data_IF_788739968294
#
_entry.id   IF_788739968294
#
_cell.length_a   1.000
_cell.length_b   1.000
_cell.length_c   1.000
_cell.angle_alpha   90.00
_cell.angle_beta   90.00
_cell.angle_gamma   90.00
#
_symmetry.space_group_name_H-M   'P 1'
#
loop_
_entity.id
_entity.type
_entity.pdbx_description
1 polymer ?
#
# COMPACT_ATOMS: atom_id res chain seq x y z
N UNK A 1 13.37 -16.42 -29.92
CA UNK A 1 13.88 -16.29 -28.85
C UNK A 1 13.37 -15.31 -27.75
N UNK A 2 12.52 -15.57 -27.44
CA UNK A 2 11.81 -14.20 -27.08
C UNK A 2 10.70 -14.03 -25.46
N UNK A 3 11.36 -15.36 -25.09
CA UNK A 3 10.63 -15.52 -23.45
C UNK A 3 11.56 -15.31 -22.17
N UNK A 4 12.65 -14.97 -22.49
CA UNK A 4 13.43 -14.56 -21.49
C UNK A 4 13.17 -13.16 -20.57
N UNK A 5 13.07 -11.97 -21.55
CA UNK A 5 12.60 -10.76 -20.82
C UNK A 5 11.94 -10.70 -20.25
N UNK A 6 10.78 -11.00 -20.49
CA UNK A 6 9.50 -11.33 -19.61
C UNK A 6 9.94 -11.94 -18.26
N UNK A 7 10.52 -12.96 -18.31
CA UNK A 7 10.72 -13.56 -16.99
C UNK A 7 11.55 -12.83 -15.65
N UNK A 8 12.56 -12.16 -16.21
CA UNK A 8 13.11 -11.53 -15.57
C UNK A 8 12.40 -10.21 -14.76
N UNK A 9 11.50 -9.87 -15.89
CA UNK A 9 10.55 -8.30 -15.15
C UNK A 9 9.53 -8.81 -13.93
N UNK A 10 8.98 -10.22 -14.20
CA UNK A 10 8.12 -10.42 -13.21
C UNK A 10 8.78 -11.50 -11.85
N UNK A 11 10.33 -11.46 -12.03
CA UNK A 11 10.74 -12.45 -10.86
C UNK A 11 11.66 -10.84 -10.39
N UNK A 12 12.06 -9.99 -10.63
CA UNK A 12 12.09 -8.61 -10.48
C UNK A 12 11.10 -7.96 -9.51
N UNK A 13 10.06 -7.81 -9.49
CA UNK A 13 9.16 -7.15 -8.60
C UNK A 13 9.00 -8.22 -7.26
N UNK A 14 8.93 -9.58 -7.65
CA UNK A 14 8.72 -10.50 -6.72
C UNK A 14 9.59 -10.59 -5.26
N UNK A 15 11.05 -10.47 -5.69
CA UNK A 15 12.31 -9.85 -4.93
C UNK A 15 11.92 -8.46 -4.29
N UNK A 16 11.63 -7.27 -4.59
CA UNK A 16 11.42 -6.35 -4.28
C UNK A 16 10.43 -6.28 -3.13
N UNK A 17 8.86 -7.17 -3.72
CA UNK A 17 7.77 -6.28 -2.75
C UNK A 17 8.20 -7.78 -1.08
N UNK A 18 8.96 -8.92 -1.58
CA UNK A 18 9.35 -9.52 -0.29
C UNK A 18 10.54 -8.91 0.65
N UNK A 19 11.26 -7.68 0.17
CA UNK A 19 11.68 -7.35 1.03
C UNK A 19 11.77 -5.80 1.65
N UNK A 20 10.36 -5.26 1.53
CA UNK A 20 9.41 -4.40 1.56
C UNK A 20 9.49 -4.47 3.04
N UNK A 21 9.72 -3.16 4.00
CA UNK A 21 8.82 -3.22 5.43
C UNK A 21 7.61 -3.57 5.71
N UNK A 22 7.46 -4.01 6.75
CA UNK A 22 5.80 -4.38 7.06
C UNK A 22 4.81 -3.10 6.80
N UNK A 23 5.67 -2.09 7.43
CA UNK A 23 4.27 -0.83 7.27
C UNK A 23 5.27 -0.13 6.39
N UNK A 24 4.27 1.46 6.09
CA UNK A 24 4.91 2.35 5.37
C UNK A 24 3.99 3.75 5.83
N UNK A 25 5.00 4.58 5.78
CA UNK A 25 4.07 6.11 6.13
C UNK A 25 3.59 6.50 4.94
N UNK A 26 2.26 6.93 4.36
CA UNK A 26 1.62 7.51 3.52
C UNK A 26 0.57 8.78 3.58
N UNK A 27 1.02 9.60 2.94
CA UNK A 27 -0.01 10.76 2.46
C UNK A 27 -1.22 10.65 1.54
N UNK A 28 -2.66 10.68 1.65
CA UNK A 28 -3.73 10.42 1.21
C UNK A 28 -3.59 11.90 0.19
N UNK A 29 -3.55 12.12 -1.09
CA UNK A 29 -3.60 13.08 -2.06
C UNK A 29 -4.37 13.45 -2.33
N UNK A 30 -5.95 13.03 -2.00
CA UNK A 30 -7.23 13.89 -2.43
C UNK A 30 -8.17 14.16 -1.01
N UNK A 31 -6.95 13.89 0.42
CA UNK A 31 -7.37 14.06 1.98
C UNK A 31 -7.55 15.49 2.24
N UNK A 32 -8.20 16.09 3.02
CA UNK A 32 -7.41 17.19 4.23
C UNK A 32 -8.48 17.24 4.91
N UNK A 33 -7.30 17.74 6.16
CA UNK A 33 -7.94 17.38 7.38
C UNK A 33 -7.71 18.83 8.06
N UNK A 34 -8.41 19.97 8.29
CA UNK A 34 -8.22 21.37 8.86
C UNK A 34 -7.77 22.03 7.56
N UNK A 35 -7.36 21.83 6.46
CA UNK A 35 -6.44 22.41 5.37
C UNK A 35 -4.67 21.73 5.55
N UNK A 36 -4.59 20.44 6.51
CA UNK A 36 -3.26 19.43 6.38
C UNK A 36 -3.97 18.64 5.31
N UNK A 37 -2.40 17.84 4.98
CA UNK A 37 -2.47 16.61 4.74
C UNK A 37 -2.56 15.62 5.41
N UNK A 38 -3.43 14.92 5.02
CA UNK A 38 -3.97 13.37 6.20
C UNK A 38 -2.87 12.01 5.85
N UNK A 39 -2.17 12.13 6.60
CA UNK A 39 -0.91 11.03 6.68
C UNK A 39 -1.44 10.34 7.70
N UNK A 40 -0.81 8.39 7.38
CA UNK A 40 -1.19 7.64 8.67
C UNK A 40 0.02 6.40 7.84
N UNK A 41 0.47 5.40 8.99
CA UNK A 41 0.79 4.14 8.54
C UNK A 41 -0.41 2.88 8.35
N UNK A 42 0.54 2.45 7.02
CA UNK A 42 -0.51 1.57 6.74
C UNK A 42 0.76 -0.10 6.37
N UNK A 43 -0.40 -0.83 6.62
CA UNK A 43 0.88 -2.41 6.33
C UNK A 43 1.08 -2.39 4.55
N UNK A 44 2.51 -2.60 3.63
CA UNK A 44 3.00 -2.27 3.05
C UNK A 44 1.68 -3.42 1.78
N UNK A 45 1.24 -4.41 2.59
CA UNK A 45 0.02 -5.31 2.15
C UNK A 45 -1.49 -4.61 1.61
N UNK A 46 -1.70 -3.23 1.76
CA UNK A 46 -2.25 -2.60 1.19
C UNK A 46 -2.14 -1.98 0.52
N UNK A 47 -1.27 -1.97 -0.44
CA UNK A 47 -0.76 -0.75 -1.37
C UNK A 47 -1.05 -2.07 -2.69
N UNK A 48 -1.44 -1.34 -3.90
CA UNK A 48 -1.55 -1.61 -5.39
C UNK A 48 -0.15 -1.94 -5.53
N UNK A 49 -0.04 -3.15 -6.52
CA UNK A 49 1.44 -3.09 -7.23
C UNK A 49 2.08 -2.22 -7.36
N UNK A 50 1.03 -0.23 -8.13
CA UNK A 50 1.89 0.35 -8.01
C UNK A 50 2.61 1.36 -7.16
N UNK A 51 1.59 0.66 -6.21
CA UNK A 51 2.28 2.39 -5.11
C UNK A 51 1.98 2.92 -5.19
N UNK A 52 0.92 3.39 -5.88
CA UNK A 52 0.36 5.14 -5.83
C UNK A 52 -0.94 5.03 -5.12
N UNK A 53 -1.38 3.77 -4.91
CA UNK A 53 -2.95 3.94 -3.81
C UNK A 53 -3.14 2.85 -2.95
N UNK A 54 -3.75 3.01 -2.21
CA UNK A 54 -3.88 1.89 -0.67
C UNK A 54 -5.18 1.34 -0.75
N UNK A 55 -5.53 0.32 -0.37
CA UNK A 55 -6.79 -0.06 0.38
C UNK A 55 -6.90 0.26 1.19
N UNK A 56 -8.27 0.65 1.93
CA UNK A 56 -8.77 1.42 3.62
C UNK A 56 -10.08 0.45 3.44
N UNK A 57 -9.96 0.06 4.75
CA UNK A 57 -11.04 -0.90 5.10
C UNK A 57 -12.36 0.42 5.80
N UNK A 58 -13.51 0.07 5.19
CA UNK A 58 -14.71 0.88 5.51
C UNK A 58 -15.29 -0.11 7.15
N UNK A 59 -14.70 0.53 7.71
CA UNK A 59 -15.66 0.11 9.47
C UNK A 59 -14.62 0.84 10.13
N UNK A 60 -15.74 0.63 11.94
CA UNK A 60 -15.08 1.01 12.98
C UNK A 60 -13.73 -0.18 13.10
N UNK A 61 -12.82 -0.24 13.06
CA UNK A 61 -11.81 -0.69 13.61
C UNK A 61 -10.30 -0.58 13.21
N UNK A 62 -9.91 0.68 12.15
CA UNK A 62 -8.56 0.30 10.94
C UNK A 62 -7.18 -0.03 12.01
N UNK A 63 -7.12 0.64 13.09
CA UNK A 63 -5.58 0.16 14.05
C UNK A 63 -5.26 -1.36 14.04
N UNK A 64 -7.20 -2.16 14.51
CA UNK A 64 -6.80 -3.16 14.11
C UNK A 64 -6.49 -4.05 13.13
N UNK A 65 -6.72 -3.88 11.75
CA UNK A 65 -6.84 -4.32 10.89
C UNK A 65 -4.72 -4.16 10.30
N UNK A 66 -4.44 -2.21 10.75
CA UNK A 66 -2.73 -2.16 10.63
C UNK A 66 -2.19 -3.34 11.49
N UNK A 67 -2.64 -3.40 12.91
CA UNK A 67 -1.47 -3.74 13.60
C UNK A 67 -1.73 -5.77 13.09
N UNK A 68 -2.89 -6.51 12.61
CA UNK A 68 -3.36 -7.97 12.45
C UNK A 68 -2.34 -7.43 11.01
N UNK A 69 -2.15 -6.83 10.12
CA UNK A 69 -1.67 -6.70 8.81
C UNK A 69 -2.79 -7.61 8.02
N UNK A 70 -4.24 -7.37 8.06
CA UNK A 70 -5.37 -7.55 7.72
C UNK A 70 -5.14 -7.56 6.27
N UNK A 71 -5.02 -8.49 5.23
CA UNK A 71 -5.47 -8.55 3.36
C UNK A 71 -6.22 -7.47 3.36
N UNK A 72 -6.37 -6.83 2.50
CA UNK A 72 -7.66 -5.98 1.70
C UNK A 72 -8.39 -6.65 1.17
N UNK A 73 -9.86 -6.26 1.51
CA UNK A 73 -10.49 -7.68 1.06
C UNK A 73 -11.27 -6.94 -0.76
N UNK A 74 -12.50 -7.68 -1.35
CA UNK A 74 -12.56 -6.87 -2.55
C UNK A 74 -13.50 -5.20 -2.37
N UNK A 75 -14.41 -5.73 -1.31
CA UNK A 75 -14.96 -4.43 -0.53
C UNK A 75 -14.11 -3.05 -0.10
N UNK A 76 -13.16 -3.38 -0.01
CA UNK A 76 -12.13 -2.00 0.56
C UNK A 76 -11.78 -0.68 -0.68
N UNK A 77 -12.83 -0.16 0.46
CA UNK A 77 -12.46 1.46 -1.30
C UNK A 77 -10.81 1.44 -1.45
N UNK A 78 -9.97 1.90 -2.36
CA UNK A 78 -9.23 3.23 -2.65
C UNK A 78 -8.73 3.91 -2.35
N UNK A 79 -7.56 4.54 -2.05
CA UNK A 79 -7.58 5.91 -1.77
C UNK A 79 -5.88 6.41 -2.46
N UNK A 80 -5.53 7.31 -3.12
CA UNK A 80 -4.77 8.04 -4.01
C UNK A 80 -3.50 8.41 -2.49
N UNK A 81 -2.62 7.62 -2.64
CA UNK A 81 -1.33 7.46 -1.90
C UNK A 81 0.22 8.43 -2.37
N UNK A 82 0.75 9.13 -1.59
CA UNK A 82 2.28 8.85 -1.42
C UNK A 82 2.74 8.41 -0.72
N UNK A 83 3.75 7.66 -0.75
CA UNK A 83 4.92 7.58 0.35
C UNK A 83 5.55 8.44 0.86
N UNK A 84 5.36 8.59 1.91
CA UNK A 84 6.79 9.58 2.62
C UNK A 84 8.15 8.99 3.24
N UNK A 85 7.62 7.39 3.78
CA UNK A 85 8.79 6.23 4.03
C UNK A 85 8.20 5.36 4.31
N UNK A 86 9.42 4.25 4.87
CA UNK A 86 9.19 3.08 5.01
C UNK A 86 9.65 2.51 6.58
N UNK A 87 8.41 1.87 6.92
CA UNK A 87 9.08 1.78 8.45
C UNK A 87 9.06 0.25 8.81
#
# INVERSE_FOLDING_TARGET
MELLHLSNYTISNHYELCSMPPYCVVEFIDETYDGQSVVDIIPTCWMTEEQNECFWPSGRNVTKAVKDRQKPEESWPKYSIRVLGWA
#
